data_IF_122265290852
#
_entry.id   IF_122265290852
#
_cell.length_a   1.000
_cell.length_b   1.000
_cell.length_c   1.000
_cell.angle_alpha   90.00
_cell.angle_beta   90.00
_cell.angle_gamma   90.00
#
_symmetry.space_group_name_H-M   'P 1'
#
loop_
_entity.id
_entity.type
_entity.pdbx_description
1 polymer ?
#
# COMPACT_ATOMS: atom_id res chain seq x y z
N UNK A 1 -5.97 2.37 13.75
CA UNK A 1 -5.93 2.24 12.17
C UNK A 1 -4.21 1.94 12.65
N UNK A 2 -3.61 1.20 10.91
CA UNK A 2 -2.64 0.33 11.51
C UNK A 2 -2.09 1.01 9.97
N UNK A 3 -1.26 -0.41 9.49
CA UNK A 3 -0.08 0.50 8.65
C UNK A 3 0.01 1.15 7.47
N UNK A 4 -1.31 1.04 6.48
CA UNK A 4 -1.90 1.52 5.64
C UNK A 4 -1.58 3.10 5.76
N UNK A 5 -2.80 3.59 6.68
CA UNK A 5 -2.70 4.96 7.35
C UNK A 5 -1.89 5.38 8.17
N UNK A 6 -0.88 4.30 8.55
CA UNK A 6 0.41 5.36 8.60
C UNK A 6 1.55 5.86 7.91
N UNK A 7 1.47 4.48 6.72
CA UNK A 7 2.20 5.22 5.27
C UNK A 7 2.10 6.30 4.62
N UNK A 8 0.76 6.56 5.07
CA UNK A 8 0.03 7.68 4.22
C UNK A 8 0.14 8.74 4.98
N UNK A 9 0.50 8.75 6.29
CA UNK A 9 0.14 9.96 6.93
C UNK A 9 1.90 10.47 6.81
N UNK A 10 2.89 9.19 6.94
CA UNK A 10 4.37 9.34 6.40
C UNK A 10 4.56 10.13 5.04
N UNK A 11 4.11 9.49 3.97
CA UNK A 11 3.96 10.54 2.58
C UNK A 11 3.56 11.68 3.01
N UNK A 12 2.07 11.83 3.01
CA UNK A 12 1.99 13.43 3.03
C UNK A 12 2.10 14.17 4.21
N UNK A 13 2.85 13.96 5.40
CA UNK A 13 3.11 15.01 6.08
C UNK A 13 4.31 15.05 6.35
N UNK A 14 5.39 14.39 5.21
CA UNK A 14 7.14 14.44 5.12
C UNK A 14 7.32 15.01 4.19
N UNK A 15 6.28 14.30 3.30
CA UNK A 15 7.16 14.54 1.76
C UNK A 15 5.86 15.42 0.85
N UNK A 16 4.95 16.12 1.40
CA UNK A 16 3.91 16.99 0.88
C UNK A 16 3.01 16.18 -0.04
N UNK A 17 2.98 15.35 -0.41
CA UNK A 17 2.14 14.29 -1.33
C UNK A 17 0.82 14.17 -1.32
N UNK A 18 -0.15 14.45 -2.19
CA UNK A 18 -1.99 15.13 -2.13
C UNK A 18 -2.70 14.03 -1.33
N UNK A 19 -3.27 14.28 -0.69
CA UNK A 19 -3.77 12.93 0.60
C UNK A 19 -4.74 12.10 -0.30
N UNK A 20 -5.77 12.12 -1.48
CA UNK A 20 -6.58 11.06 -1.54
C UNK A 20 -5.62 9.99 -2.30
N UNK A 21 -4.60 10.69 -3.53
CA UNK A 21 -3.78 10.12 -4.38
C UNK A 21 -2.87 9.23 -3.77
N UNK A 22 -2.48 9.57 -2.73
CA UNK A 22 -1.52 9.08 -1.88
C UNK A 22 -2.49 7.80 -1.04
N UNK A 23 -3.51 7.96 -0.15
CA UNK A 23 -4.45 6.82 0.09
C UNK A 23 -4.85 5.80 -1.20
N UNK A 24 -5.11 6.24 -2.54
CA UNK A 24 -5.46 5.42 -3.31
C UNK A 24 -4.28 4.69 -3.65
N UNK A 25 -3.16 5.05 -4.14
CA UNK A 25 -1.96 4.70 -4.05
C UNK A 25 -1.01 3.64 -3.43
N UNK A 26 -1.96 3.38 -1.76
CA UNK A 26 -0.91 3.13 -0.69
C UNK A 26 -2.10 2.01 -0.53
N UNK A 27 -3.23 1.96 -0.74
CA UNK A 27 -4.05 1.10 -0.40
C UNK A 27 -3.70 -0.69 -1.10
N UNK A 28 -3.64 -0.54 -1.98
CA UNK A 28 -3.46 -2.02 -2.25
C UNK A 28 -1.95 -3.14 -1.91
N UNK A 29 -0.70 -1.90 -1.61
CA UNK A 29 0.61 -2.60 -1.69
C UNK A 29 0.31 -2.50 0.20
N UNK A 30 -0.37 -2.08 0.80
CA UNK A 30 -0.61 -1.71 2.22
C UNK A 30 -1.83 -3.29 2.96
N UNK A 31 -2.64 -3.38 2.21
CA UNK A 31 -3.32 -4.92 1.73
C UNK A 31 -2.63 -6.28 1.53
N UNK A 32 -1.76 -5.60 1.14
CA UNK A 32 -0.92 -7.09 0.19
C UNK A 32 0.20 -7.40 1.24
N UNK A 33 0.90 -6.33 1.91
CA UNK A 33 1.63 -7.16 2.65
C UNK A 33 1.05 -7.43 4.43
N UNK A 34 -0.13 -6.82 4.24
CA UNK A 34 -0.80 -7.85 5.74
C UNK A 34 -1.56 -8.95 5.52
N UNK A 35 -2.01 -9.56 3.55
CA UNK A 35 -2.71 -10.57 3.39
C UNK A 35 -2.86 -11.67 3.97
N UNK A 36 -1.02 -12.06 4.20
CA UNK A 36 -0.78 -13.52 5.23
C UNK A 36 -1.34 -13.65 6.29
N UNK A 37 -1.57 -12.41 6.91
CA UNK A 37 -2.01 -12.13 8.55
C UNK A 37 -3.56 -12.18 8.35
N UNK A 38 -4.00 -11.79 7.59
CA UNK A 38 -5.75 -11.66 7.81
C UNK A 38 -6.38 -12.35 6.72
N UNK A 39 -6.04 -13.73 6.61
CA UNK A 39 -6.66 -14.65 5.56
C UNK A 39 -8.25 -14.84 5.10
N UNK A 40 -9.10 -14.47 6.03
CA UNK A 40 -10.22 -14.46 6.35
C UNK A 40 -11.09 -13.06 5.95
N UNK A 41 -10.16 -11.70 6.01
CA UNK A 41 -10.88 -10.86 5.38
C UNK A 41 -10.32 -10.19 3.95
N UNK A 42 -9.37 -10.79 3.51
CA UNK A 42 -8.88 -11.57 2.22
C UNK A 42 -10.26 -12.04 1.22
N UNK A 43 -10.79 -12.97 2.32
CA UNK A 43 -11.82 -14.02 1.88
C UNK A 43 -12.68 -12.98 1.35
N UNK A 44 -13.13 -11.91 2.35
CA UNK A 44 -14.33 -10.91 2.18
C UNK A 44 -14.13 -10.52 1.43
N UNK A 45 -12.98 -9.75 0.85
CA UNK A 45 -13.10 -9.06 0.59
C UNK A 45 -12.80 -8.99 -1.28
N UNK A 46 -12.39 -10.12 -1.76
CA UNK A 46 -12.46 -11.09 -2.51
C UNK A 46 -13.85 -11.29 -2.93
N UNK A 47 -14.80 -11.37 -2.34
CA UNK A 47 -16.77 -11.26 -2.40
C UNK A 47 -16.69 -10.06 -3.10
N UNK A 48 -16.42 -8.92 -2.23
CA UNK A 48 -17.14 -7.68 -2.92
C UNK A 48 -16.17 -7.10 -3.77
N UNK A 49 -14.87 -7.45 -4.22
CA UNK A 49 -14.29 -6.19 -5.06
C UNK A 49 -14.32 -7.11 -6.75
N UNK A 50 -14.91 -6.21 -7.75
CA UNK A 50 -15.16 -6.84 -9.01
C UNK A 50 -13.98 -7.54 -9.57
N UNK A 51 -14.40 -8.15 -10.40
CA UNK A 51 -13.41 -9.18 -11.47
C UNK A 51 -12.61 -10.04 -9.89
N UNK A 52 -12.75 -10.45 -9.07
CA UNK A 52 -11.52 -10.99 -8.17
C UNK A 52 -11.28 -12.46 -8.28
N UNK A 53 -12.20 -12.84 -8.68
CA UNK A 53 -12.39 -14.60 -9.16
C UNK A 53 -11.36 -15.25 -7.77
N UNK A 54 -11.67 -14.46 -6.70
CA UNK A 54 -11.38 -14.94 -5.49
C UNK A 54 -10.69 -14.63 -4.87
N UNK A 55 -9.18 -13.64 -5.49
CA UNK A 55 -8.38 -13.25 -5.21
C UNK A 55 -8.84 -11.49 -4.72
N UNK A 56 -9.14 -10.68 -3.80
CA UNK A 56 -8.93 -9.48 -3.30
C UNK A 56 -8.15 -8.42 -3.85
N UNK A 57 -6.50 -8.60 -4.14
CA UNK A 57 -5.37 -7.90 -4.41
C UNK A 57 -5.77 -8.19 -5.67
N UNK A 58 -6.57 -9.02 -6.84
CA UNK A 58 -6.70 -8.92 -8.15
C UNK A 58 -8.26 -8.12 -8.18
N UNK A 59 -8.91 -8.31 -7.80
CA UNK A 59 -10.15 -7.58 -7.61
C UNK A 59 -9.93 -6.00 -7.67
N UNK A 60 -8.90 -5.22 -6.31
CA UNK A 60 -8.52 -4.48 -6.04
C UNK A 60 -7.88 -3.33 -7.63
N UNK A 61 -6.62 -4.19 -7.94
CA UNK A 61 -5.83 -3.82 -8.71
C UNK A 61 -6.81 -3.56 -10.15
N UNK A 62 -8.00 -4.16 -10.38
CA UNK A 62 -8.84 -3.93 -11.12
C UNK A 62 -9.65 -3.26 -11.19
N UNK A 63 -10.44 -3.08 -9.84
CA UNK A 63 -10.89 -1.63 -9.61
C UNK A 63 -10.14 -0.85 -9.66
N UNK A 64 -9.24 -0.23 -9.24
CA UNK A 64 -8.16 0.86 -9.53
C UNK A 64 -7.74 1.28 -10.81
N UNK A 65 -7.46 0.13 -11.70
CA UNK A 65 -7.60 0.01 -12.85
C UNK A 65 -8.68 0.44 -14.32
N UNK A 66 -10.21 0.19 -13.92
CA UNK A 66 -11.15 0.58 -14.27
C UNK A 66 -11.38 2.18 -14.25
N UNK A 67 -10.91 2.73 -12.81
CA UNK A 67 -11.19 4.16 -12.45
C UNK A 67 -10.50 4.74 -12.81
N UNK A 68 -8.89 4.29 -13.44
CA UNK A 68 -8.11 5.58 -14.24
C UNK A 68 -7.54 6.35 -13.38
N UNK A 69 -7.62 5.73 -12.08
CA UNK A 69 -6.81 6.64 -10.82
C UNK A 69 -5.67 7.01 -11.15
N UNK A 70 -4.58 7.42 -10.92
CA UNK A 70 -3.19 7.56 -10.03
C UNK A 70 -2.86 6.16 -9.48
N UNK A 71 -1.50 5.38 -9.84
CA UNK A 71 -1.37 3.97 -9.67
C UNK A 71 0.28 4.45 -8.83
N UNK A 72 1.03 5.70 -8.97
CA UNK A 72 2.25 5.45 -8.99
C UNK A 72 2.85 6.57 -8.10
N UNK A 73 3.41 6.58 -6.95
CA UNK A 73 3.68 7.43 -6.27
C UNK A 73 4.81 8.39 -7.00
N UNK A 74 5.38 8.08 -7.88
CA UNK A 74 6.34 8.83 -8.73
C UNK A 74 5.48 9.84 -9.52
N UNK A 75 4.16 9.42 -10.19
CA UNK A 75 3.43 10.43 -10.93
C UNK A 75 2.85 11.52 -10.05
N UNK A 76 2.69 11.36 -8.46
CA UNK A 76 2.16 12.51 -7.60
C UNK A 76 3.71 13.36 -6.78
N UNK A 77 4.98 13.29 -7.77
CA UNK A 77 5.84 13.65 -7.26
C UNK A 77 6.72 13.42 -6.05
N UNK A 78 6.95 12.08 -5.79
CA UNK A 78 7.57 11.03 -4.79
C UNK A 78 8.83 10.90 -5.41
N UNK A 79 9.75 11.26 -4.96
CA UNK A 79 11.33 10.84 -5.57
C UNK A 79 11.80 9.23 -4.79
N UNK A 80 12.28 8.78 -5.78
CA UNK A 80 12.92 7.46 -5.40
C UNK A 80 14.11 7.60 -4.03
N UNK A 81 15.22 8.00 -4.34
CA UNK A 81 16.13 8.38 -3.66
C UNK A 81 15.16 8.89 -2.23
N UNK A 82 13.94 9.28 -1.59
CA UNK A 82 13.29 9.71 -0.71
C UNK A 82 12.59 8.63 -0.03
N UNK A 83 12.87 7.33 -0.58
CA UNK A 83 11.75 5.68 -0.07
C UNK A 83 12.72 4.69 0.65
N UNK A 84 13.88 5.06 0.91
CA UNK A 84 14.68 4.91 2.40
C UNK A 84 14.29 5.33 3.69
N UNK A 85 14.57 7.13 3.62
CA UNK A 85 14.06 7.88 4.36
C UNK A 85 12.22 7.69 4.94
N UNK A 86 11.57 7.40 3.86
CA UNK A 86 10.22 7.05 4.48
C UNK A 86 9.91 5.57 5.06
N UNK A 87 10.74 4.63 4.52
CA UNK A 87 10.96 3.58 4.93
C UNK A 87 11.31 3.73 6.83
N UNK A 88 12.02 3.98 6.92
CA UNK A 88 12.64 4.54 8.43
C UNK A 88 11.90 5.85 9.23
N UNK A 89 11.52 6.56 8.82
CA UNK A 89 10.26 7.35 9.09
C UNK A 89 8.85 6.48 9.56
N UNK A 90 8.51 5.89 8.91
CA UNK A 90 7.25 4.76 8.75
C UNK A 90 7.61 3.24 10.10
N UNK A 91 8.61 2.93 10.23
CA UNK A 91 8.85 1.89 11.38
C UNK A 91 9.30 2.56 12.55
N UNK A 92 9.88 3.87 12.65
CA UNK A 92 10.34 4.89 13.89
C UNK A 92 9.79 4.69 15.27
N UNK A 93 8.09 4.23 14.74
CA UNK A 93 7.65 4.10 16.32
C UNK A 93 6.80 2.79 15.92
N UNK A 94 6.61 1.81 17.32
CA UNK A 94 6.00 0.68 17.34
C UNK A 94 3.95 1.19 17.25
N UNK A 95 3.52 0.39 16.47
CA UNK A 95 2.32 0.23 16.39
C UNK A 95 1.58 -1.46 16.00
N UNK A 96 0.32 -1.31 16.59
CA UNK A 96 -0.27 -2.41 16.39
C UNK A 96 -0.71 -2.55 14.81
N UNK A 97 -0.03 -3.75 14.44
CA UNK A 97 -0.48 -4.30 12.93
C UNK A 97 -0.62 -5.77 12.46
N UNK A 98 -1.78 -6.57 12.06
CA UNK A 98 -1.65 -8.09 12.43
C UNK A 98 -0.41 -8.43 11.76
N UNK A 99 0.26 -8.13 10.44
CA UNK A 99 1.44 -8.32 10.31
C UNK A 99 2.51 -7.85 11.25
N UNK A 100 3.47 -8.29 11.67
CA UNK A 100 5.13 -7.46 12.95
C UNK A 100 5.46 -6.69 11.01
N UNK A 101 5.54 -5.41 11.77
CA UNK A 101 6.50 -4.18 10.70
C UNK A 101 7.55 -4.81 10.57
N UNK A 102 8.32 -5.21 9.24
CA UNK A 102 10.06 -5.18 9.57
C UNK A 102 10.04 -4.10 8.19
N UNK A 103 11.54 -3.23 8.77
CA UNK A 103 12.03 -1.88 7.51
C UNK A 103 12.18 -2.44 6.50
N UNK A 104 12.80 -3.83 5.94
CA UNK A 104 13.17 -4.25 4.58
C UNK A 104 11.88 -3.92 3.85
N UNK A 105 10.72 -4.94 4.03
CA UNK A 105 9.62 -5.22 3.83
C UNK A 105 8.72 -3.76 3.52
N UNK A 106 8.64 -3.23 4.01
CA UNK A 106 7.72 -1.81 4.38
C UNK A 106 8.33 -0.73 3.18
N UNK A 107 9.80 -0.50 3.22
CA UNK A 107 10.38 -0.09 2.22
C UNK A 107 10.15 -0.62 0.55
N UNK A 108 10.08 -2.06 0.21
CA UNK A 108 9.67 -2.80 -1.12
C UNK A 108 8.22 -2.56 -1.08
N UNK A 109 7.47 -2.52 -0.16
CA UNK A 109 6.02 -1.89 -0.11
C UNK A 109 6.23 -0.42 -0.93
N UNK A 110 6.73 0.43 -0.32
CA UNK A 110 6.98 1.91 -0.63
C UNK A 110 7.64 1.98 -1.71
N UNK A 111 8.53 1.14 -1.93
CA UNK A 111 9.29 1.07 -3.83
C UNK A 111 8.18 0.54 -4.94
N UNK A 112 7.40 -0.57 -4.65
CA UNK A 112 6.10 -1.19 -5.46
C UNK A 112 5.52 0.09 -5.70
N UNK A 113 4.96 0.83 -4.58
CA UNK A 113 3.63 2.13 -4.95
C UNK A 113 4.81 2.78 -5.18
N UNK A 114 5.80 3.37 -5.67
CA UNK A 114 6.32 4.36 -6.32
C UNK A 114 6.44 3.86 -7.76
N UNK A 115 6.85 2.75 -7.94
CA UNK A 115 7.13 2.30 -9.49
C UNK A 115 5.58 2.14 -10.08
N UNK A 116 4.22 1.76 -9.16
CA UNK A 116 2.97 2.00 -10.09
C UNK A 116 2.92 0.45 -10.39
N UNK A 117 3.48 -0.69 -9.67
CA UNK A 117 3.06 -1.98 -10.15
C UNK A 117 1.85 -2.49 -9.35
N UNK A 118 1.63 -3.59 -9.80
CA UNK A 118 0.11 -4.46 -9.09
C UNK A 118 0.67 -4.83 -7.74
N UNK A 119 0.11 -4.67 -6.96
CA UNK A 119 0.07 -5.15 -5.51
C UNK A 119 -0.02 -6.91 -5.38
N UNK A 120 0.77 -7.54 -5.34
CA UNK A 120 1.09 -8.98 -4.47
C UNK A 120 1.31 -9.64 -3.63
N UNK A 121 0.91 -10.59 -2.46
CA UNK A 121 1.31 -11.15 -1.53
C UNK A 121 2.21 -11.87 -1.67
N UNK A 122 3.55 -11.34 -1.95
CA UNK A 122 4.81 -12.55 -2.46
C UNK A 122 5.91 -11.79 -0.88
N UNK A 123 5.91 -11.05 -0.60
CA UNK A 123 6.10 -10.55 0.71
C UNK A 123 6.55 -10.72 1.96
#
# INVERSE_FOLDING_TARGET
MSLHHKLCHTLGGSFNLPHAETHTIVLPHALAYNAPKVPQTMKVLAGVLPDSQGDALRGLNTLLNKLGVPRSLKSIGFKEEDIDKAADIAVSRSYANPRKIDRDLIREVIRRAWAGEDARADL
#
